data_IF_735685653667
#
_entry.id   IF_735685653667
#
_cell.length_a   1.000
_cell.length_b   1.000
_cell.length_c   1.000
_cell.angle_alpha   90.00
_cell.angle_beta   90.00
_cell.angle_gamma   90.00
#
_symmetry.space_group_name_H-M   'P 1'
#
loop_
_entity.id
_entity.type
_entity.pdbx_description
1 polymer ?
#
# COMPACT_ATOMS: atom_id res chain seq x y z
N UNK A 1 29.09 55.99 86.17
CA UNK A 1 29.61 55.29 84.99
C UNK A 1 28.58 55.55 83.91
N UNK A 2 28.83 56.16 82.32
CA UNK A 2 28.21 56.27 81.26
C UNK A 2 26.97 56.51 81.40
N UNK A 3 26.56 57.53 80.80
CA UNK A 3 25.33 57.47 79.45
C UNK A 3 26.29 56.78 77.95
N UNK A 4 25.43 56.81 77.12
CA UNK A 4 24.23 57.20 76.30
C UNK A 4 23.82 56.92 75.23
N UNK A 5 22.31 57.45 74.80
CA UNK A 5 21.99 57.13 73.39
C UNK A 5 21.35 56.07 72.81
N UNK A 6 20.06 56.75 71.99
CA UNK A 6 19.68 56.12 70.62
C UNK A 6 19.45 55.61 69.93
N UNK A 7 18.44 54.49 68.88
CA UNK A 7 18.20 54.92 68.18
C UNK A 7 16.56 54.78 68.30
N UNK A 8 15.87 55.53 67.65
CA UNK A 8 14.91 55.17 66.23
C UNK A 8 14.76 54.28 65.16
N UNK A 9 14.23 53.42 65.27
CA UNK A 9 13.59 53.17 63.28
C UNK A 9 12.58 52.60 63.11
N UNK A 10 11.94 53.00 61.88
CA UNK A 10 10.87 53.16 61.42
C UNK A 10 10.27 51.97 61.03
N UNK A 11 8.80 51.98 61.07
CA UNK A 11 8.47 51.04 60.72
C UNK A 11 8.21 51.68 59.34
N UNK A 12 8.17 50.25 58.54
CA UNK A 12 7.51 50.06 56.98
C UNK A 12 6.98 49.36 56.92
N UNK A 13 5.55 49.15 56.71
CA UNK A 13 4.53 47.59 56.10
C UNK A 13 5.00 47.14 54.68
N UNK A 14 6.04 46.05 54.73
CA UNK A 14 6.32 45.63 53.57
C UNK A 14 4.88 44.69 53.29
N UNK A 15 4.08 45.47 52.54
CA UNK A 15 2.71 44.82 51.58
C UNK A 15 2.82 43.83 50.58
N UNK A 16 3.26 42.26 51.04
CA UNK A 16 3.38 42.16 49.67
C UNK A 16 1.88 41.16 49.07
N UNK A 17 1.61 41.39 48.28
CA UNK A 17 0.59 40.48 47.58
C UNK A 17 0.57 39.27 47.73
N UNK A 18 -0.38 38.45 48.21
CA UNK A 18 -0.44 37.08 48.89
C UNK A 18 -0.80 36.78 47.26
N UNK A 19 -0.56 36.16 46.38
CA UNK A 19 -1.23 35.88 45.05
C UNK A 19 -2.00 34.68 45.16
N UNK A 20 -2.99 34.66 45.42
CA UNK A 20 -3.69 33.64 45.37
C UNK A 20 -4.10 32.83 44.20
N UNK A 21 -3.29 31.88 43.70
CA UNK A 21 -3.72 31.19 42.74
C UNK A 21 -4.85 30.18 42.67
N UNK A 22 -5.52 30.82 41.51
CA UNK A 22 -6.48 30.06 41.25
C UNK A 22 -5.97 29.09 40.42
N UNK A 23 -5.81 28.06 40.72
CA UNK A 23 -5.53 26.78 40.66
C UNK A 23 -6.76 25.84 39.84
N UNK A 24 -7.52 26.64 38.71
CA UNK A 24 -8.50 25.40 38.38
C UNK A 24 -7.78 23.91 38.00
N UNK A 25 -8.96 23.54 39.03
CA UNK A 25 -8.63 21.74 38.76
C UNK A 25 -8.36 21.47 37.50
N UNK A 26 -6.95 20.58 37.43
CA UNK A 26 -6.82 20.38 36.31
C UNK A 26 -7.74 19.16 35.38
N UNK A 27 -7.92 19.57 34.16
CA UNK A 27 -9.64 18.59 33.60
C UNK A 27 -8.67 17.43 33.66
N UNK A 28 -10.17 16.31 33.99
CA UNK A 28 -9.39 15.06 33.52
C UNK A 28 -9.47 14.61 31.67
N UNK A 29 -8.65 13.93 31.38
CA UNK A 29 -9.10 13.33 29.99
C UNK A 29 -9.59 12.51 29.49
N UNK A 30 -10.25 11.86 28.88
CA UNK A 30 -10.60 10.43 28.56
C UNK A 30 -9.44 9.81 28.07
N UNK A 31 -9.18 8.52 29.15
CA UNK A 31 -8.13 7.97 28.91
C UNK A 31 -8.46 6.62 28.11
N UNK A 32 -10.06 6.42 28.23
CA UNK A 32 -10.62 5.08 27.13
C UNK A 32 -11.94 5.24 27.61
N UNK A 33 -12.47 4.96 25.79
CA UNK A 33 -14.20 5.00 25.71
C UNK A 33 -14.26 3.66 24.99
N UNK A 34 -15.26 2.61 26.20
CA UNK A 34 -15.68 1.45 25.34
C UNK A 34 -17.23 1.29 25.27
N UNK A 35 -17.40 1.11 23.78
CA UNK A 35 -18.96 1.09 23.49
C UNK A 35 -19.80 0.40 23.67
N UNK A 36 -19.05 -1.18 24.05
CA UNK A 36 -19.63 -1.72 24.33
C UNK A 36 -19.15 -3.29 24.79
N UNK A 37 -18.89 -2.99 26.45
CA UNK A 37 -18.61 -4.13 27.40
C UNK A 37 -19.45 -5.06 27.82
N UNK A 38 -18.84 -6.00 27.93
CA UNK A 38 -19.79 -7.19 28.52
C UNK A 38 -19.21 -8.05 29.73
N UNK A 39 -20.04 -7.76 31.04
CA UNK A 39 -19.16 -9.03 32.38
C UNK A 39 -20.34 -10.15 32.52
N UNK A 40 -19.53 -11.52 32.38
CA UNK A 40 -19.77 -12.67 32.62
C UNK A 40 -20.18 -13.09 33.96
N UNK A 41 -20.05 -12.08 35.00
CA UNK A 41 -20.84 -12.31 36.19
C UNK A 41 -21.83 -11.38 36.69
N UNK A 42 -22.34 -10.35 35.78
CA UNK A 42 -23.24 -8.89 35.73
C UNK A 42 -24.61 -9.98 35.28
N UNK A 43 -25.72 -10.35 36.47
CA UNK A 43 -27.17 -10.71 35.72
C UNK A 43 -27.91 -9.64 36.62
N UNK A 44 -29.23 -9.27 35.66
CA UNK A 44 -29.35 -9.69 34.02
C UNK A 44 -28.41 -9.37 33.32
N UNK A 45 -27.79 -10.19 32.47
CA UNK A 45 -26.90 -10.27 30.91
C UNK A 45 -27.17 -8.43 30.60
N UNK A 46 -26.46 -7.42 30.53
CA UNK A 46 -26.37 -6.37 30.11
C UNK A 46 -24.99 -6.07 29.41
N UNK A 47 -25.03 -4.94 28.46
CA UNK A 47 -23.92 -4.05 27.78
C UNK A 47 -23.75 -2.99 28.40
N UNK A 48 -22.35 -2.48 28.56
CA UNK A 48 -22.22 -1.31 28.87
C UNK A 48 -21.10 -0.33 28.46
N UNK A 49 -21.39 0.80 28.41
CA UNK A 49 -20.64 1.70 28.02
C UNK A 49 -19.67 2.08 29.26
N UNK A 50 -18.21 1.77 28.77
CA UNK A 50 -17.25 1.91 29.72
C UNK A 50 -16.19 3.41 29.33
N UNK A 51 -16.03 4.38 30.44
CA UNK A 51 -15.18 5.01 30.36
C UNK A 51 -14.38 5.44 31.70
N UNK A 52 -13.32 5.44 31.00
CA UNK A 52 -11.96 6.09 32.33
C UNK A 52 -11.64 7.18 31.22
N UNK A 53 -10.94 7.73 32.52
CA UNK A 53 -10.54 9.16 32.73
C UNK A 53 -9.68 9.58 33.59
N UNK A 54 -8.43 10.13 33.28
CA UNK A 54 -7.63 10.40 34.17
C UNK A 54 -6.55 11.79 33.92
N UNK A 55 -5.72 11.96 34.62
CA UNK A 55 -4.89 13.61 34.58
C UNK A 55 -3.64 12.92 34.15
N UNK A 56 -3.33 13.16 32.48
CA UNK A 56 -1.93 12.83 32.40
C UNK A 56 -1.85 11.37 32.70
N UNK A 57 -2.47 9.95 32.37
CA UNK A 57 -1.87 8.78 33.05
C UNK A 57 -1.77 8.20 34.71
N UNK A 58 -1.99 9.52 35.38
CA UNK A 58 -2.14 9.69 36.94
C UNK A 58 -3.64 9.88 37.45
N UNK A 59 -2.95 9.83 38.75
CA UNK A 59 -4.20 9.88 39.66
C UNK A 59 -4.57 11.26 39.92
N UNK A 60 -5.52 11.66 40.01
CA UNK A 60 -7.05 11.03 39.68
C UNK A 60 -7.38 10.55 38.47
N UNK A 61 -8.43 9.34 38.99
CA UNK A 61 -8.98 9.01 37.58
C UNK A 61 -9.88 8.53 38.72
N UNK A 62 -11.17 8.42 37.29
CA UNK A 62 -12.30 8.60 36.82
C UNK A 62 -12.87 7.14 36.53
N UNK A 63 -13.56 6.42 36.59
CA UNK A 63 -14.16 5.48 36.04
C UNK A 63 -15.93 5.44 36.06
N UNK A 64 -16.46 5.74 34.68
CA UNK A 64 -17.59 5.47 34.59
C UNK A 64 -18.38 4.83 33.86
N UNK A 65 -19.58 4.69 34.07
CA UNK A 65 -20.11 3.48 33.62
C UNK A 65 -21.76 3.89 33.19
N UNK A 66 -22.22 2.97 31.67
CA UNK A 66 -23.82 3.44 31.34
C UNK A 66 -24.04 1.94 30.92
N UNK A 67 -25.52 1.47 32.04
CA UNK A 67 -25.50 0.70 31.29
C UNK A 67 -26.43 1.08 29.64
N UNK A 68 -26.50 -0.11 28.67
CA UNK A 68 -27.40 0.47 27.44
C UNK A 68 -28.65 0.83 27.39
N UNK A 69 -29.36 -0.93 28.14
CA UNK A 69 -30.79 -0.86 27.98
C UNK A 69 -31.11 0.42 29.23
N UNK A 70 -30.79 0.44 30.47
CA UNK A 70 -31.18 1.08 31.80
C UNK A 70 -31.07 2.08 31.63
N UNK A 71 -30.11 3.06 30.83
CA UNK A 71 -29.31 4.19 31.25
C UNK A 71 -29.19 4.19 32.61
N UNK A 72 -28.98 3.60 33.74
CA UNK A 72 -28.54 3.70 35.14
C UNK A 72 -27.12 3.70 34.42
N UNK A 73 -26.39 5.43 35.08
CA UNK A 73 -24.99 5.49 35.16
C UNK A 73 -24.67 4.98 36.92
N UNK A 74 -22.98 5.20 36.48
CA UNK A 74 -22.18 5.02 38.02
C UNK A 74 -20.70 5.39 37.71
N UNK A 75 -20.30 6.08 38.90
CA UNK A 75 -19.06 6.69 38.50
C UNK A 75 -18.52 6.14 40.32
N UNK A 76 -16.98 5.69 39.53
CA UNK A 76 -16.09 5.92 40.85
C UNK A 76 -14.70 6.62 40.82
N UNK A 77 -14.27 7.55 41.54
CA UNK A 77 -13.82 8.54 41.68
C UNK A 77 -12.35 7.71 42.31
N UNK A 78 -11.25 7.61 41.76
CA UNK A 78 -10.02 6.91 42.21
C UNK A 78 -9.03 7.44 42.55
N UNK A 79 -8.55 7.88 43.93
CA UNK A 79 -7.81 8.99 44.21
C UNK A 79 -6.40 8.30 45.20
N UNK A 80 -6.72 7.33 45.15
CA UNK A 80 -5.46 6.27 45.35
C UNK A 80 -5.58 4.27 46.04
N UNK A 81 -4.89 3.88 44.76
CA UNK A 81 -5.52 2.49 44.63
C UNK A 81 -5.41 1.55 45.95
N UNK A 82 -4.38 1.83 46.61
CA UNK A 82 -4.68 1.31 47.79
C UNK A 82 -5.68 1.09 48.89
N UNK A 83 -6.53 2.17 48.61
CA UNK A 83 -8.03 2.06 49.22
C UNK A 83 -8.73 1.24 48.42
N UNK A 84 -8.38 0.89 47.31
CA UNK A 84 -9.47 -0.20 46.29
C UNK A 84 -8.79 -1.61 46.53
N UNK A 85 -7.05 -2.06 47.21
CA UNK A 85 -7.09 -3.15 47.36
C UNK A 85 -7.60 -4.20 48.71
N UNK A 86 -7.78 -4.88 48.81
CA UNK A 86 -7.60 -5.85 50.10
C UNK A 86 -7.20 -5.32 51.52
N UNK A 87 -8.09 -5.55 52.30
CA UNK A 87 -7.09 -4.46 53.76
C UNK A 87 -6.59 -5.73 54.29
N UNK A 88 -5.83 -6.81 53.97
CA UNK A 88 -4.94 -7.89 54.21
C UNK A 88 -3.79 -7.67 53.11
N UNK A 89 -3.95 -6.59 51.88
CA UNK A 89 -2.79 -6.91 50.59
C UNK A 89 -1.35 -6.30 51.06
N UNK A 90 -0.52 -7.22 50.41
CA UNK A 90 0.88 -7.24 51.47
C UNK A 90 1.70 -5.94 50.50
N UNK A 91 0.90 -5.53 49.24
CA UNK A 91 1.75 -4.32 48.34
C UNK A 91 0.27 -3.76 47.72
N UNK A 92 0.91 -2.60 47.06
CA UNK A 92 0.01 -2.08 46.34
C UNK A 92 0.70 -1.96 44.93
N UNK A 93 0.31 -2.22 43.88
CA UNK A 93 0.92 -1.67 42.52
C UNK A 93 0.84 -0.43 41.83
N UNK A 94 2.07 -0.02 40.87
CA UNK A 94 2.04 1.53 40.74
C UNK A 94 1.02 1.89 40.09
N UNK A 95 0.67 3.27 39.64
CA UNK A 95 -0.20 3.98 39.67
C UNK A 95 -0.66 3.69 38.14
N UNK A 96 0.46 3.67 37.09
CA UNK A 96 0.62 3.55 35.93
C UNK A 96 0.10 1.87 35.60
N UNK A 97 0.54 1.07 36.32
CA UNK A 97 0.61 -0.53 35.81
C UNK A 97 -0.89 -1.31 36.45
N UNK A 98 -1.45 -0.44 37.35
CA UNK A 98 -2.98 -0.73 37.40
C UNK A 98 -3.94 0.06 36.20
N UNK A 99 -3.72 1.34 36.16
CA UNK A 99 -4.17 1.66 34.97
C UNK A 99 -4.27 0.99 34.00
N UNK A 100 -3.03 0.59 33.47
CA UNK A 100 -2.51 -0.28 32.09
C UNK A 100 -3.41 -1.79 32.12
N UNK A 101 -3.18 -2.43 33.32
CA UNK A 101 -3.94 -3.59 33.62
C UNK A 101 -5.37 -3.18 33.48
N UNK A 102 -6.37 -2.52 33.91
CA UNK A 102 -7.37 -1.52 34.02
C UNK A 102 -8.20 -1.48 32.51
N UNK A 103 -7.41 -0.60 31.96
CA UNK A 103 -7.02 -0.49 30.16
C UNK A 103 -7.54 -1.71 29.69
N UNK A 104 -6.25 -2.64 29.76
CA UNK A 104 -6.09 -3.95 29.00
C UNK A 104 -6.96 -4.71 28.58
N UNK A 105 -7.92 -4.91 30.29
CA UNK A 105 -9.00 -5.97 31.05
C UNK A 105 -10.41 -5.41 30.33
N UNK A 106 -10.17 -4.51 30.57
CA UNK A 106 -11.72 -3.93 29.78
C UNK A 106 -11.79 -3.60 28.51
N UNK A 107 -10.40 -3.11 27.57
CA UNK A 107 -10.91 -3.05 26.48
C UNK A 107 -10.41 -4.87 25.71
N UNK A 108 -10.42 -5.97 26.42
CA UNK A 108 -10.41 -7.91 26.21
C UNK A 108 -12.06 -7.78 26.26
N UNK A 109 -12.81 -7.16 26.82
CA UNK A 109 -14.20 -7.49 27.25
C UNK A 109 -15.37 -7.00 25.50
N UNK A 110 -14.66 -6.38 25.25
CA UNK A 110 -15.18 -5.93 24.01
C UNK A 110 -15.02 -6.60 22.63
N UNK A 111 -14.08 -7.77 22.59
CA UNK A 111 -13.75 -8.46 21.70
C UNK A 111 -15.02 -9.05 21.41
N UNK A 112 -15.63 -8.93 20.71
CA UNK A 112 -16.61 -10.18 19.91
C UNK A 112 -15.94 -10.81 19.25
N UNK A 113 -16.25 -12.40 19.65
CA UNK A 113 -15.38 -13.59 19.06
C UNK A 113 -15.14 -13.48 17.68
N UNK A 114 -14.66 -13.13 17.49
CA UNK A 114 -13.86 -13.14 15.95
C UNK A 114 -12.86 -13.95 15.43
N UNK A 115 -12.22 -13.86 16.44
CA UNK A 115 -11.25 -15.30 16.70
C UNK A 115 -11.94 -15.83 17.63
N UNK A 116 -11.59 -17.32 17.05
CA UNK A 116 -12.08 -19.02 18.57
C UNK A 116 -10.77 -18.82 19.12
N UNK A 117 -10.05 -18.18 19.76
CA UNK A 117 -9.10 -18.05 20.46
C UNK A 117 -9.50 -17.83 21.54
N UNK A 118 -9.88 -18.57 22.75
CA UNK A 118 -10.03 -18.48 23.91
C UNK A 118 -8.88 -18.03 24.55
N UNK A 119 -8.74 -16.51 24.44
CA UNK A 119 -7.41 -16.01 25.28
C UNK A 119 -8.05 -15.72 26.68
N UNK A 120 -7.98 -16.93 27.55
CA UNK A 120 -7.85 -17.16 28.90
C UNK A 120 -6.22 -16.63 28.69
N UNK A 121 -6.44 -15.75 28.93
CA UNK A 121 -5.05 -14.65 29.62
C UNK A 121 -5.31 -14.34 31.20
N UNK A 122 -4.92 -15.93 31.65
CA UNK A 122 -5.61 -15.86 33.05
C UNK A 122 -4.58 -14.39 34.12
N UNK A 123 -3.73 -13.89 33.46
CA UNK A 123 -2.74 -12.80 33.84
C UNK A 123 -3.40 -11.51 34.44
N UNK A 124 -4.84 -11.54 33.62
CA UNK A 124 -5.49 -10.38 33.76
C UNK A 124 -7.05 -10.41 33.41
N UNK A 125 -7.87 -10.72 34.78
CA UNK A 125 -9.15 -10.92 34.70
C UNK A 125 -9.91 -9.47 35.08
N UNK A 126 -10.99 -8.96 34.79
CA UNK A 126 -11.85 -8.40 35.04
C UNK A 126 -13.27 -8.43 34.97
N UNK A 127 -14.15 -8.50 36.46
CA UNK A 127 -15.46 -8.77 36.23
C UNK A 127 -16.36 -7.72 37.31
N UNK A 128 -17.90 -8.15 36.52
CA UNK A 128 -18.65 -6.78 37.57
C UNK A 128 -19.79 -7.32 38.44
N UNK A 129 -19.73 -7.41 39.59
CA UNK A 129 -20.98 -7.69 40.31
C UNK A 129 -21.99 -6.56 40.82
N UNK A 130 -23.23 -7.13 41.12
CA UNK A 130 -23.81 -6.01 41.78
C UNK A 130 -23.96 -6.13 43.10
N UNK A 131 -23.76 -5.51 43.91
CA UNK A 131 -23.96 -5.05 45.49
C UNK A 131 -25.16 -4.27 45.63
N UNK A 132 -26.68 -4.70 45.80
CA UNK A 132 -27.34 -3.86 45.86
C UNK A 132 -27.79 -2.62 44.38
N UNK A 133 -27.61 -1.50 45.35
CA UNK A 133 -27.54 -0.37 44.05
C UNK A 133 -26.38 0.03 43.43
N UNK A 134 -25.05 -0.50 44.22
CA UNK A 134 -23.98 -0.19 43.73
C UNK A 134 -23.41 -1.18 42.77
N UNK A 135 -22.41 -0.91 41.67
CA UNK A 135 -21.60 -1.58 40.83
C UNK A 135 -20.57 -1.93 41.76
N UNK A 136 -19.78 -3.18 41.30
CA UNK A 136 -18.57 -3.82 41.70
C UNK A 136 -17.69 -3.80 40.78
N UNK A 137 -16.80 -3.95 40.14
CA UNK A 137 -15.81 -4.17 39.27
C UNK A 137 -14.67 -4.53 39.75
N UNK A 138 -14.60 -5.76 39.48
CA UNK A 138 -12.94 -6.15 40.29
C UNK A 138 -11.95 -6.85 39.36
N UNK A 139 -10.51 -6.25 39.44
CA UNK A 139 -9.39 -6.15 39.09
C UNK A 139 -8.81 -7.11 39.50
N UNK A 140 -8.62 -8.64 38.87
CA UNK A 140 -7.21 -9.55 39.08
C UNK A 140 -6.32 -9.75 38.00
N UNK A 141 -4.60 -8.92 38.90
CA UNK A 141 -3.90 -9.04 37.98
C UNK A 141 -3.00 -10.42 38.25
N UNK A 142 -2.47 -11.16 37.93
CA UNK A 142 -1.61 -11.72 38.04
C UNK A 142 -0.13 -11.64 37.45
N UNK A 143 0.89 -11.19 38.02
CA UNK A 143 1.74 -11.18 37.59
C UNK A 143 2.67 -11.85 37.34
N UNK A 144 4.43 -12.08 37.15
CA UNK A 144 5.18 -12.92 37.15
C UNK A 144 5.99 -13.39 38.79
N UNK A 145 6.05 -14.73 38.82
CA UNK A 145 6.36 -15.23 40.31
C UNK A 145 4.97 -15.03 41.46
N UNK A 146 4.06 -15.44 40.56
CA UNK A 146 2.68 -16.24 41.64
C UNK A 146 2.45 -14.93 42.14
N UNK A 147 2.61 -13.40 41.81
CA UNK A 147 2.09 -12.23 42.84
C UNK A 147 0.97 -12.12 42.15
N UNK A 148 -0.10 -12.12 43.23
CA UNK A 148 -1.56 -11.78 43.07
C UNK A 148 -1.66 -10.53 43.19
N UNK A 149 -2.53 -9.78 42.26
CA UNK A 149 -3.08 -8.05 43.01
C UNK A 149 -4.26 -8.14 42.56
N UNK A 150 -5.44 -8.34 43.28
CA UNK A 150 -6.64 -7.88 43.28
C UNK A 150 -7.12 -6.54 43.69
N UNK A 151 -7.86 -5.57 43.20
CA UNK A 151 -8.52 -4.10 43.31
C UNK A 151 -10.29 -4.54 43.21
N UNK A 152 -10.98 -3.92 43.88
CA UNK A 152 -12.14 -3.98 43.82
C UNK A 152 -12.88 -2.14 44.15
N UNK A 153 -13.65 -1.41 43.21
CA UNK A 153 -14.07 -0.38 42.84
C UNK A 153 -15.14 -0.70 42.91
N UNK A 154 -16.25 -0.21 44.00
CA UNK A 154 -17.33 0.44 44.43
C UNK A 154 -18.16 1.44 43.48
N UNK A 155 -18.48 1.57 42.58
CA UNK A 155 -19.23 2.54 41.34
C UNK A 155 -20.58 2.73 42.11
N UNK A 156 -20.73 4.11 42.62
CA UNK A 156 -21.70 4.43 43.33
C UNK A 156 -23.19 5.10 41.93
N UNK A 157 -24.01 4.89 42.03
CA UNK A 157 -25.13 5.39 41.25
C UNK A 157 -25.04 6.59 41.19
N UNK A 158 -25.53 7.36 39.87
CA UNK A 158 -24.69 8.58 39.42
C UNK A 158 -26.51 8.87 39.25
N UNK A 159 -26.93 10.08 39.58
CA UNK A 159 -28.64 10.83 39.54
C UNK A 159 -28.13 11.46 38.20
N UNK A 160 -29.20 10.43 37.19
CA UNK A 160 -29.27 10.71 35.68
C UNK A 160 -30.64 11.43 35.74
N UNK A 161 -30.39 12.69 34.68
CA UNK A 161 -31.52 13.56 34.82
C UNK A 161 -31.90 12.98 33.56
N UNK A 162 -33.56 13.62 32.83
CA UNK A 162 -34.14 12.66 32.29
C UNK A 162 -33.47 13.50 30.48
N UNK A 163 -32.68 14.66 30.83
CA UNK A 163 -32.08 15.21 29.31
C UNK A 163 -30.98 14.24 28.87
N UNK A 164 -30.07 13.79 29.96
CA UNK A 164 -28.72 12.78 29.85
C UNK A 164 -29.70 11.05 29.52
N UNK A 165 -30.52 10.77 30.32
CA UNK A 165 -31.39 9.53 29.17
C UNK A 165 -31.67 9.56 27.78
N UNK A 166 -32.14 11.10 27.01
CA UNK A 166 -32.23 11.53 26.49
C UNK A 166 -31.00 11.20 25.26
N UNK A 167 -30.05 12.18 25.73
CA UNK A 167 -28.85 11.92 25.11
C UNK A 167 -28.03 10.78 24.90
N UNK A 168 -28.53 9.74 25.78
CA UNK A 168 -27.97 8.16 26.18
C UNK A 168 -28.74 7.80 24.85
N UNK A 169 -29.84 8.00 24.60
CA UNK A 169 -30.79 7.31 23.69
C UNK A 169 -29.92 7.61 22.22
N UNK A 170 -30.00 9.02 22.56
CA UNK A 170 -29.58 9.87 20.68
C UNK A 170 -28.45 9.07 20.22
N UNK A 171 -27.21 8.79 21.09
CA UNK A 171 -26.08 7.92 21.10
C UNK A 171 -26.11 7.05 20.52
N UNK A 172 -27.13 5.96 21.49
CA UNK A 172 -27.19 4.49 20.91
C UNK A 172 -28.08 4.77 19.80
N UNK A 173 -28.91 5.28 19.15
CA UNK A 173 -29.62 5.91 17.77
C UNK A 173 -28.59 6.11 16.70
N UNK A 174 -27.74 6.82 17.20
CA UNK A 174 -26.81 7.55 15.75
C UNK A 174 -25.64 5.89 15.88
N UNK A 175 -25.13 5.41 16.61
CA UNK A 175 -24.66 4.02 16.34
C UNK A 175 -24.93 3.45 15.76
N UNK A 176 -26.47 2.89 15.93
CA UNK A 176 -27.57 1.84 15.37
C UNK A 176 -27.13 2.65 13.66
N UNK A 177 -27.83 3.78 13.11
CA UNK A 177 -27.90 4.57 11.86
C UNK A 177 -26.30 3.87 11.17
N UNK A 178 -25.02 4.55 12.00
CA UNK A 178 -23.62 4.16 11.39
C UNK A 178 -23.64 2.65 11.44
N UNK A 179 -24.00 1.84 12.03
CA UNK A 179 -23.86 0.19 11.84
C UNK A 179 -24.54 -0.11 10.46
N UNK A 180 -26.31 0.56 10.36
CA UNK A 180 -26.86 0.14 9.44
C UNK A 180 -26.13 0.71 7.87
N UNK A 181 -25.44 1.92 8.17
CA UNK A 181 -24.81 2.58 6.98
C UNK A 181 -23.93 1.54 6.46
N UNK A 182 -22.60 1.37 7.38
CA UNK A 182 -21.83 0.32 6.86
C UNK A 182 -22.69 -0.80 6.04
N UNK A 183 -23.12 -2.05 6.87
CA UNK A 183 -23.79 -3.08 6.46
C UNK A 183 -24.57 -2.50 5.00
N UNK A 184 -25.32 -1.32 5.04
CA UNK A 184 -25.97 -1.09 3.50
C UNK A 184 -24.76 -1.15 2.49
N UNK A 185 -23.76 -0.28 2.69
CA UNK A 185 -22.76 -0.01 1.99
C UNK A 185 -22.17 -1.45 1.46
N UNK A 186 -21.94 -2.20 2.65
CA UNK A 186 -21.32 -3.73 2.27
C UNK A 186 -22.47 -4.52 0.90
N UNK A 187 -23.00 -4.78 1.31
CA UNK A 187 -24.46 -4.81 0.80
C UNK A 187 -24.72 -4.56 -0.97
N UNK A 188 -24.15 -3.21 -0.42
CA UNK A 188 -24.07 -2.40 -2.10
C UNK A 188 -22.92 -2.75 -3.17
N UNK A 189 -21.94 -2.88 -2.00
CA UNK A 189 -20.82 -3.47 -2.94
C UNK A 189 -21.17 -5.19 -3.55
N UNK A 190 -21.67 -5.86 -2.75
CA UNK A 190 -21.69 -6.85 -3.18
C UNK A 190 -22.74 -7.32 -4.34
N UNK A 191 -23.68 -6.19 -4.33
CA UNK A 191 -24.67 -6.15 -5.34
C UNK A 191 -24.36 -5.66 -6.71
N UNK A 192 -23.18 -4.95 -6.51
CA UNK A 192 -22.11 -4.28 -7.66
C UNK A 192 -21.44 -5.19 -8.38
N UNK A 193 -20.80 -6.48 -7.30
CA UNK A 193 -19.76 -7.68 -7.95
C UNK A 193 -20.91 -8.51 -9.05
N UNK A 194 -21.98 -8.97 -8.18
CA UNK A 194 -22.82 -9.62 -8.78
C UNK A 194 -23.65 -9.09 -9.91
N UNK A 195 -23.92 -7.88 -10.13
CA UNK A 195 -24.00 -7.49 -11.46
C UNK A 195 -23.18 -7.59 -12.68
N UNK A 196 -21.45 -7.07 -12.18
CA UNK A 196 -20.37 -7.86 -12.94
C UNK A 196 -20.24 -8.83 -13.07
N UNK A 197 -20.52 -10.04 -12.83
CA UNK A 197 -20.44 -11.15 -12.94
C UNK A 197 -21.53 -11.68 -13.72
N UNK A 198 -22.83 -11.01 -13.39
CA UNK A 198 -23.95 -11.58 -14.32
C UNK A 198 -23.52 -10.82 -15.65
N UNK A 199 -23.27 -9.82 -15.85
CA UNK A 199 -22.51 -8.72 -17.39
C UNK A 199 -21.73 -10.04 -18.11
N UNK A 200 -20.63 -10.62 -17.32
CA UNK A 200 -19.60 -11.31 -17.87
C UNK A 200 -20.14 -12.49 -18.40
N UNK A 201 -21.59 -13.15 -17.71
CA UNK A 201 -22.05 -14.42 -17.59
C UNK A 201 -22.79 -14.26 -19.61
N UNK A 202 -23.52 -12.92 -19.29
CA UNK A 202 -24.21 -12.85 -20.51
C UNK A 202 -23.51 -12.66 -21.86
N UNK A 203 -22.15 -12.12 -21.70
CA UNK A 203 -20.83 -12.13 -22.83
C UNK A 203 -20.57 -13.86 -23.25
N UNK A 204 -20.66 -14.16 -21.77
CA UNK A 204 -19.92 -15.98 -22.34
C UNK A 204 -21.23 -16.57 -22.73
N UNK A 205 -22.08 -16.47 -22.85
CA UNK A 205 -23.09 -17.29 -23.45
C UNK A 205 -23.30 -16.69 -24.95
N UNK A 206 -22.72 -15.10 -25.42
CA UNK A 206 -23.44 -14.60 -26.78
C UNK A 206 -22.08 -15.53 -27.58
N UNK A 207 -20.72 -15.36 -26.82
CA UNK A 207 -19.48 -15.91 -27.43
C UNK A 207 -19.37 -17.41 -27.85
N UNK A 208 -20.27 -18.43 -26.76
CA UNK A 208 -20.75 -19.43 -27.40
C UNK A 208 -21.31 -19.81 -28.30
N UNK A 209 -22.63 -18.92 -28.39
CA UNK A 209 -23.49 -19.40 -29.92
C UNK A 209 -22.75 -18.88 -31.16
N UNK A 210 -21.43 -17.36 -30.90
CA UNK A 210 -20.54 -17.35 -32.15
C UNK A 210 -20.10 -17.82 -31.94
N UNK A 211 -19.12 -19.23 -31.56
CA UNK A 211 -18.11 -20.44 -31.49
C UNK A 211 -19.11 -21.26 -32.37
N UNK A 212 -20.29 -21.43 -31.65
CA UNK A 212 -21.35 -22.76 -32.42
C UNK A 212 -21.59 -22.18 -34.13
N UNK A 213 -21.99 -21.20 -34.34
CA UNK A 213 -22.32 -20.90 -35.55
C UNK A 213 -20.81 -20.77 -36.40
N UNK A 214 -19.79 -20.72 -35.97
CA UNK A 214 -18.33 -20.43 -36.79
C UNK A 214 -18.01 -22.00 -36.86
N UNK A 215 -18.42 -22.92 -35.75
CA UNK A 215 -17.99 -24.22 -35.56
C UNK A 215 -19.10 -24.97 -37.53
N UNK A 216 -20.61 -24.72 -37.01
CA UNK A 216 -21.18 -25.09 -38.23
C UNK A 216 -20.88 -24.87 -39.62
N UNK A 217 -20.01 -23.51 -39.84
CA UNK A 217 -19.65 -22.84 -40.99
C UNK A 217 -18.34 -23.68 -41.67
N UNK A 218 -17.67 -24.27 -40.52
CA UNK A 218 -16.03 -24.87 -40.97
C UNK A 218 -16.37 -25.57 -42.00
N UNK A 219 -17.51 -26.62 -42.07
CA UNK A 219 -17.45 -27.61 -43.86
C UNK A 219 -17.51 -27.09 -44.72
N UNK A 220 -18.47 -25.44 -44.70
CA UNK A 220 -17.94 -24.77 -46.10
C UNK A 220 -16.73 -24.19 -46.36
N UNK A 221 -16.01 -23.89 -45.38
CA UNK A 221 -14.61 -22.92 -45.36
C UNK A 221 -14.09 -24.63 -45.60
N UNK A 222 -13.91 -25.47 -45.35
CA UNK A 222 -12.96 -27.14 -46.24
C UNK A 222 -13.24 -27.45 -47.12
N UNK A 223 -14.53 -26.80 -47.76
CA UNK A 223 -14.85 -27.29 -49.59
C UNK A 223 -14.41 -26.09 -50.07
N UNK A 224 -14.25 -24.84 -49.21
CA UNK A 224 -13.43 -23.92 -50.19
C UNK A 224 -12.10 -23.95 -50.17
N UNK A 225 -11.66 -24.48 -49.22
CA UNK A 225 -9.91 -24.42 -49.22
C UNK A 225 -9.53 -25.84 -50.33
N UNK A 226 -10.20 -26.87 -50.39
CA UNK A 226 -10.36 -27.81 -51.44
C UNK A 226 -10.28 -27.20 -53.25
N UNK A 227 -10.98 -26.11 -52.95
CA UNK A 227 -11.20 -25.46 -54.40
C UNK A 227 -10.09 -24.44 -54.17
N UNK A 228 -9.50 -23.71 -53.42
CA UNK A 228 -8.85 -22.57 -53.61
C UNK A 228 -7.36 -23.72 -54.15
N UNK A 229 -6.76 -24.69 -53.12
CA UNK A 229 -5.93 -25.41 -53.53
C UNK A 229 -5.92 -25.88 -55.17
N UNK A 230 -6.63 -26.54 -55.31
CA UNK A 230 -7.53 -27.13 -56.82
C UNK A 230 -6.83 -25.72 -57.93
N UNK A 231 -7.08 -24.28 -57.67
CA UNK A 231 -7.15 -23.00 -58.21
C UNK A 231 -5.32 -22.88 -57.82
N UNK A 232 -4.75 -23.25 -57.03
CA UNK A 232 -3.47 -22.61 -56.65
C UNK A 232 -2.38 -23.44 -57.94
N UNK A 233 -2.93 -24.17 -58.31
CA UNK A 233 -2.21 -25.33 -59.08
C UNK A 233 -1.62 -24.67 -60.42
N UNK A 234 -2.52 -23.45 -60.89
CA UNK A 234 -2.02 -22.91 -62.22
C UNK A 234 -1.44 -21.07 -61.54
N UNK A 235 -0.59 -21.02 -60.90
CA UNK A 235 0.61 -19.95 -61.06
C UNK A 235 -0.15 -18.28 -61.02
N UNK A 236 1.16 -17.35 -60.84
CA UNK A 236 2.27 -17.33 -60.64
C UNK A 236 2.69 -16.57 -59.25
N UNK A 237 3.82 -16.61 -58.60
CA UNK A 237 4.14 -15.48 -57.22
C UNK A 237 3.72 -14.70 -56.72
N UNK A 238 3.28 -14.49 -55.70
CA UNK A 238 3.34 -13.54 -54.80
C UNK A 238 3.91 -13.37 -53.77
N UNK A 239 4.24 -11.75 -53.57
CA UNK A 239 5.57 -11.17 -53.45
C UNK A 239 5.80 -11.48 -51.60
N UNK A 240 6.61 -12.32 -51.34
CA UNK A 240 6.94 -12.39 -50.04
C UNK A 240 7.60 -11.56 -49.31
N UNK A 241 6.93 -10.64 -48.28
CA UNK A 241 7.09 -10.14 -47.88
C UNK A 241 8.00 -10.69 -46.71
N UNK A 242 9.56 -10.04 -46.57
CA UNK A 242 10.57 -10.79 -45.54
C UNK A 242 11.31 -9.94 -44.70
N UNK A 243 11.06 -10.65 -43.66
CA UNK A 243 11.55 -9.50 -42.20
C UNK A 243 12.54 -10.35 -41.45
N UNK A 244 13.84 -10.14 -40.93
CA UNK A 244 14.81 -10.31 -40.10
C UNK A 244 15.30 -9.72 -39.05
N UNK A 245 14.90 -10.52 -37.47
CA UNK A 245 14.94 -9.95 -36.09
C UNK A 245 16.66 -10.22 -36.26
N UNK A 246 17.28 -8.57 -35.30
CA UNK A 246 18.65 -8.52 -35.00
C UNK A 246 18.27 -8.55 -33.49
N UNK A 247 19.59 -9.32 -32.73
CA UNK A 247 19.49 -8.96 -30.95
C UNK A 247 20.44 -8.14 -30.81
N UNK A 248 20.88 -6.95 -30.05
CA UNK A 248 21.93 -6.64 -29.67
C UNK A 248 22.72 -7.48 -27.98
N UNK A 249 24.13 -7.72 -28.54
CA UNK A 249 25.02 -8.32 -27.46
C UNK A 249 25.48 -6.94 -26.59
N UNK A 250 25.41 -7.38 -25.62
CA UNK A 250 25.86 -6.47 -24.47
C UNK A 250 27.33 -6.49 -25.01
N UNK A 251 28.12 -5.70 -25.18
CA UNK A 251 29.45 -4.86 -25.81
C UNK A 251 30.05 -4.18 -24.77
N UNK A 252 31.24 -4.40 -24.24
CA UNK A 252 31.72 -3.60 -23.28
C UNK A 252 33.41 -3.17 -23.74
N UNK A 253 33.62 -3.25 -25.07
CA UNK A 253 34.43 -2.96 -26.12
C UNK A 253 34.28 -1.40 -26.60
N UNK A 254 35.84 -0.48 -26.25
CA UNK A 254 35.68 0.84 -26.76
C UNK A 254 35.19 1.21 -28.36
N UNK A 255 34.37 0.35 -29.28
CA UNK A 255 33.88 0.42 -30.54
C UNK A 255 32.97 1.08 -30.71
N UNK A 256 32.62 2.11 -31.26
CA UNK A 256 31.05 2.81 -31.71
C UNK A 256 29.79 2.37 -31.85
N UNK A 257 30.19 0.76 -32.33
CA UNK A 257 29.11 0.20 -33.13
C UNK A 257 28.34 -0.75 -32.19
N UNK A 258 27.48 -0.80 -32.14
CA UNK A 258 26.46 -2.28 -31.99
C UNK A 258 26.86 -3.27 -32.21
N UNK A 259 26.90 -4.36 -32.05
CA UNK A 259 27.28 -5.36 -32.49
C UNK A 259 25.93 -6.58 -32.10
N UNK A 260 25.62 -7.08 -33.44
CA UNK A 260 24.10 -8.01 -33.43
C UNK A 260 24.13 -9.06 -33.90
N UNK A 261 23.37 -9.86 -33.00
CA UNK A 261 23.57 -11.62 -33.33
C UNK A 261 22.14 -11.95 -33.74
N UNK A 262 22.20 -12.53 -35.26
CA UNK A 262 20.86 -13.22 -35.82
C UNK A 262 20.34 -14.03 -34.74
N UNK A 263 19.00 -13.37 -34.35
CA UNK A 263 17.84 -14.47 -33.91
C UNK A 263 16.96 -15.03 -34.92
N UNK A 264 17.74 -16.93 -35.04
CA UNK A 264 16.59 -17.08 -35.81
C UNK A 264 15.54 -17.48 -34.48
N UNK A 265 14.51 -16.45 -35.43
CA UNK A 265 12.89 -17.03 -34.76
C UNK A 265 12.43 -18.01 -35.90
N UNK A 266 11.83 -18.72 -35.79
CA UNK A 266 11.24 -20.28 -36.19
C UNK A 266 10.37 -19.86 -37.57
N UNK A 267 11.78 -19.16 -38.19
CA UNK A 267 10.52 -19.12 -39.69
C UNK A 267 11.03 -20.46 -40.51
N UNK A 268 10.17 -21.21 -40.68
CA UNK A 268 10.61 -22.43 -41.25
C UNK A 268 10.82 -22.44 -42.71
N UNK A 269 11.18 -21.14 -43.33
CA UNK A 269 11.60 -21.13 -44.76
C UNK A 269 13.08 -20.64 -45.40
N UNK A 270 13.18 -20.62 -46.45
CA UNK A 270 14.38 -20.97 -47.10
C UNK A 270 15.26 -19.41 -47.27
N UNK A 271 14.38 -18.44 -46.84
CA UNK A 271 14.68 -17.09 -47.01
C UNK A 271 16.23 -16.78 -46.65
N UNK A 272 16.61 -17.50 -45.75
CA UNK A 272 18.55 -16.82 -45.14
C UNK A 272 19.34 -16.00 -46.13
N UNK A 273 18.98 -15.50 -47.76
CA UNK A 273 19.90 -14.85 -48.38
C UNK A 273 19.41 -13.17 -48.51
N UNK A 274 18.76 -12.73 -47.68
CA UNK A 274 18.64 -11.21 -48.05
C UNK A 274 19.56 -10.33 -46.83
N UNK A 275 20.23 -10.90 -46.01
CA UNK A 275 21.20 -10.08 -44.98
C UNK A 275 22.40 -11.01 -45.28
N UNK A 276 23.20 -10.44 -44.77
CA UNK A 276 24.48 -10.88 -44.39
C UNK A 276 25.28 -10.55 -43.28
N UNK A 277 25.18 -10.94 -42.00
CA UNK A 277 25.97 -10.54 -40.78
C UNK A 277 27.73 -10.04 -41.14
N UNK A 278 28.47 -9.28 -41.07
CA UNK A 278 30.02 -9.00 -41.29
C UNK A 278 30.23 -7.93 -39.85
N UNK A 279 31.85 -8.34 -40.03
CA UNK A 279 32.58 -7.23 -38.91
C UNK A 279 32.58 -7.86 -37.87
N UNK A 280 32.01 -9.23 -37.30
CA UNK A 280 31.83 -9.95 -36.13
C UNK A 280 30.52 -9.40 -35.25
N UNK A 281 29.41 -8.53 -36.44
CA UNK A 281 28.30 -8.40 -35.86
C UNK A 281 27.96 -6.99 -35.77
N UNK A 282 28.96 -6.09 -36.09
CA UNK A 282 29.03 -4.41 -35.63
C UNK A 282 28.55 -4.33 -37.18
N UNK A 283 28.04 -4.81 -38.59
CA UNK A 283 27.68 -4.36 -39.79
C UNK A 283 26.98 -5.50 -40.14
N UNK A 284 25.84 -5.22 -40.99
CA UNK A 284 24.56 -5.81 -41.53
C UNK A 284 24.74 -5.48 -43.12
N UNK A 285 24.93 -6.33 -43.72
CA UNK A 285 25.31 -6.36 -45.61
C UNK A 285 23.94 -6.97 -45.74
N UNK A 286 23.52 -6.24 -46.73
CA UNK A 286 22.01 -6.30 -47.93
C UNK A 286 22.78 -6.93 -48.92
N UNK A 287 21.81 -8.29 -49.59
CA UNK A 287 22.28 -8.87 -50.71
C UNK A 287 21.36 -8.51 -51.75
N UNK A 288 20.11 -7.89 -51.44
CA UNK A 288 19.14 -7.58 -52.91
C UNK A 288 19.00 -6.27 -53.17
N UNK A 289 18.75 -5.62 -54.15
CA UNK A 289 18.32 -4.59 -54.13
C UNK A 289 16.84 -4.27 -53.82
N UNK A 290 16.14 -3.29 -53.45
CA UNK A 290 15.26 -2.75 -53.10
C UNK A 290 14.89 -1.48 -51.87
N UNK A 291 13.44 -1.89 -51.52
CA UNK A 291 12.67 -1.04 -50.36
C UNK A 291 12.80 -1.62 -49.25
N UNK A 292 13.78 -1.05 -48.38
CA UNK A 292 14.18 -1.72 -46.97
C UNK A 292 13.39 -0.71 -45.94
N UNK A 293 12.27 -1.00 -44.48
CA UNK A 293 12.36 -0.48 -43.54
C UNK A 293 12.97 -1.10 -42.63
N UNK A 294 13.83 -0.09 -41.96
CA UNK A 294 14.82 -0.47 -40.71
C UNK A 294 14.05 0.44 -39.55
N UNK A 295 14.08 -0.58 -38.37
CA UNK A 295 13.26 -0.38 -37.11
C UNK A 295 14.43 -0.44 -35.91
N UNK A 296 14.92 -0.41 -35.90
CA UNK A 296 15.11 -0.15 -34.10
C UNK A 296 15.36 0.35 -32.83
N UNK A 297 15.52 -0.69 -31.63
CA UNK A 297 14.79 -0.15 -30.50
C UNK A 297 15.45 -0.77 -29.19
N UNK A 298 15.56 -0.17 -28.39
CA UNK A 298 15.99 -0.37 -27.05
C UNK A 298 16.05 0.61 -26.06
N UNK A 299 17.21 0.18 -24.88
CA UNK A 299 16.62 1.12 -24.02
C UNK A 299 18.40 1.42 -23.47
N UNK A 300 19.12 2.78 -23.94
CA UNK A 300 19.85 3.12 -23.52
C UNK A 300 20.59 3.38 -22.31
N UNK A 301 21.54 3.20 -21.40
CA UNK A 301 22.00 3.10 -20.44
C UNK A 301 22.27 4.87 -19.69
N UNK A 302 22.03 5.82 -20.93
CA UNK A 302 22.64 7.23 -20.86
C UNK A 302 20.81 7.93 -21.46
N UNK A 303 20.18 8.36 -20.73
CA UNK A 303 19.32 9.37 -21.53
C UNK A 303 19.57 10.33 -22.17
N UNK A 304 20.61 11.20 -22.37
CA UNK A 304 21.18 11.52 -23.42
C UNK A 304 21.53 10.89 -24.84
N UNK A 305 21.29 9.38 -24.63
CA UNK A 305 22.20 8.75 -26.03
C UNK A 305 21.54 9.06 -27.73
N UNK A 306 22.10 9.08 -28.26
CA UNK A 306 21.83 9.15 -29.98
C UNK A 306 22.39 7.75 -30.96
N UNK A 307 21.16 7.74 -30.84
CA UNK A 307 21.38 6.10 -32.00
C UNK A 307 21.68 6.71 -33.21
N UNK A 308 22.79 6.32 -33.96
CA UNK A 308 23.02 6.75 -35.66
C UNK A 308 22.97 5.58 -36.45
N UNK A 309 21.82 5.65 -37.67
CA UNK A 309 22.06 4.59 -38.52
C UNK A 309 23.07 5.29 -39.95
N UNK A 310 24.28 4.44 -39.58
CA UNK A 310 25.36 4.65 -41.14
C UNK A 310 24.84 3.76 -42.51
N UNK A 311 24.70 4.01 -43.48
CA UNK A 311 24.69 3.52 -44.34
C UNK A 311 25.72 3.69 -45.28
N UNK A 312 26.32 2.70 -45.52
CA UNK A 312 28.08 2.71 -46.57
C UNK A 312 28.54 3.92 -45.73
N UNK A 313 29.01 3.92 -44.43
CA UNK A 313 29.55 4.41 -43.56
C UNK A 313 29.02 6.32 -43.27
N UNK A 314 27.70 6.57 -43.95
CA UNK A 314 27.29 7.95 -44.30
C UNK A 314 25.92 7.68 -43.47
N UNK A 315 26.10 9.06 -42.43
CA UNK A 315 25.03 8.89 -41.30
C UNK A 315 23.80 9.59 -42.40
N UNK A 316 22.92 8.44 -42.30
CA UNK A 316 21.61 8.78 -42.89
C UNK A 316 20.43 9.20 -42.09
N UNK A 317 20.35 8.71 -40.62
CA UNK A 317 19.42 9.18 -39.70
C UNK A 317 19.91 9.05 -38.12
N UNK A 318 19.55 9.93 -37.28
CA UNK A 318 19.47 9.77 -35.79
C UNK A 318 18.19 10.16 -35.08
N UNK A 319 18.22 9.22 -34.38
CA UNK A 319 17.22 9.90 -32.86
C UNK A 319 17.55 9.33 -31.37
N UNK A 320 17.15 11.24 -30.45
CA UNK A 320 17.88 11.13 -29.21
C UNK A 320 16.80 10.47 -28.18
N UNK A 321 17.35 9.59 -27.40
CA UNK A 321 16.32 9.07 -26.34
C UNK A 321 14.98 10.26 -25.80
N UNK A 322 14.08 9.69 -25.41
CA UNK A 322 12.85 9.86 -25.15
C UNK A 322 13.18 10.58 -23.88
N UNK A 323 11.82 11.90 -23.53
CA UNK A 323 12.34 12.78 -22.32
C UNK A 323 12.24 12.00 -20.79
N UNK A 324 12.23 10.72 -20.68
CA UNK A 324 12.58 9.67 -19.85
C UNK A 324 13.81 9.58 -19.90
N UNK A 325 14.26 9.24 -20.96
CA UNK A 325 15.69 8.49 -21.27
C UNK A 325 15.35 7.18 -21.46
N UNK A 326 14.60 6.33 -21.19
CA UNK A 326 13.52 5.14 -21.00
C UNK A 326 13.91 4.31 -22.44
N UNK A 327 14.12 4.76 -23.60
CA UNK A 327 14.12 4.18 -24.77
C UNK A 327 14.75 5.10 -25.92
N UNK A 328 15.56 4.37 -26.78
CA UNK A 328 15.71 5.11 -28.25
C UNK A 328 14.62 4.28 -29.59
N UNK A 329 14.46 4.81 -30.24
CA UNK A 329 13.62 4.44 -31.36
C UNK A 329 14.59 5.49 -33.31
N UNK A 330 14.69 4.01 -33.99
CA UNK A 330 14.90 4.81 -34.84
C UNK A 330 14.47 4.03 -35.79
N UNK A 331 12.89 4.56 -37.09
CA UNK A 331 12.35 3.64 -37.55
C UNK A 331 12.55 4.77 -39.19
N UNK A 332 13.53 3.99 -39.95
CA UNK A 332 13.30 4.54 -41.35
C UNK A 332 13.50 3.00 -42.78
N UNK A 333 12.37 4.05 -43.92
CA UNK A 333 12.07 3.30 -45.25
C UNK A 333 13.15 3.88 -45.81
N UNK A 334 13.83 2.95 -46.40
CA UNK A 334 15.36 3.35 -47.48
C UNK A 334 15.55 2.60 -48.58
N UNK A 335 15.19 2.87 -50.16
CA UNK A 335 16.23 1.92 -51.17
C UNK A 335 17.42 1.91 -50.68
N UNK A 336 17.77 0.24 -50.34
CA UNK A 336 19.31 -0.46 -50.80
C UNK A 336 19.61 -0.69 -51.63
N UNK A 337 20.92 -1.02 -52.06
CA UNK A 337 21.45 -1.69 -53.30
C UNK A 337 22.66 -3.08 -52.66
N UNK A 338 22.06 -3.82 -53.18
CA UNK A 338 22.98 -5.53 -52.74
C UNK A 338 24.58 -4.54 -52.65
N UNK A 339 25.50 -5.26 -51.67
CA UNK A 339 26.30 -4.73 -50.95
C UNK A 339 26.68 -3.55 -49.80
N UNK A 340 25.30 -2.97 -49.65
CA UNK A 340 25.03 -1.90 -49.40
C UNK A 340 25.11 -2.02 -47.35
N UNK A 341 26.28 -1.42 -46.52
CA UNK A 341 26.34 -1.96 -45.12
C UNK A 341 25.92 -1.18 -44.87
N UNK A 342 24.93 -1.37 -43.66
CA UNK A 342 24.42 -1.27 -42.65
C UNK A 342 25.33 -0.76 -41.02
N UNK A 343 25.19 -0.18 -40.26
CA UNK A 343 25.81 0.09 -39.35
C UNK A 343 24.94 0.96 -38.07
N UNK A 344 24.76 0.38 -36.96
CA UNK A 344 24.20 1.24 -36.08
C UNK A 344 25.23 1.85 -34.68
N UNK A 345 25.02 3.01 -34.74
CA UNK A 345 26.04 3.68 -33.43
C UNK A 345 25.60 4.46 -32.78
N UNK A 346 26.13 4.56 -31.47
CA UNK A 346 25.64 5.60 -30.48
C UNK A 346 26.62 6.44 -30.05
N UNK A 347 26.04 7.66 -29.57
CA UNK A 347 27.03 8.71 -28.96
C UNK A 347 26.03 9.08 -28.24
N UNK A 348 26.92 9.85 -27.11
CA UNK A 348 26.71 10.68 -25.97
C UNK A 348 27.06 12.18 -26.31
N UNK A 349 26.03 13.64 -25.94
CA UNK A 349 27.11 14.35 -26.07
C UNK A 349 28.37 14.86 -25.15
N UNK A 350 29.19 15.18 -25.66
CA UNK A 350 30.85 15.81 -24.85
C UNK A 350 30.34 16.69 -23.47
N UNK A 351 30.51 15.69 -22.23
CA UNK A 351 30.77 16.35 -21.21
C UNK A 351 31.69 17.00 -20.81
N UNK A 352 30.94 18.25 -20.11
CA UNK A 352 31.74 19.02 -19.91
C UNK A 352 32.95 19.28 -18.55
N UNK A 353 33.36 17.79 -17.90
CA UNK A 353 33.94 17.45 -17.33
C UNK A 353 35.77 17.45 -17.55
N UNK A 354 36.39 18.59 -16.35
CA UNK A 354 37.79 18.66 -16.81
C UNK A 354 38.47 17.85 -16.35
N UNK A 355 38.45 16.53 -15.67
CA UNK A 355 38.95 15.35 -15.95
C UNK A 355 38.51 14.10 -16.31
N UNK A 356 37.69 14.29 -17.49
CA UNK A 356 37.61 12.96 -18.24
C UNK A 356 38.96 13.29 -19.06
N UNK A 357 39.72 12.42 -18.88
CA UNK A 357 40.72 12.03 -19.30
C UNK A 357 40.33 10.96 -20.85
N UNK A 358 40.15 10.83 -22.05
CA UNK A 358 39.82 10.49 -23.25
C UNK A 358 39.25 9.55 -22.88
N UNK A 359 39.23 8.30 -21.77
CA UNK A 359 38.54 6.85 -21.85
C UNK A 359 37.20 6.88 -20.94
N UNK A 360 37.06 7.97 -19.86
CA UNK A 360 36.21 7.10 -18.51
C UNK A 360 34.40 7.93 -18.88
N UNK A 361 34.46 8.34 -20.09
CA UNK A 361 33.23 9.11 -20.20
C UNK A 361 32.19 8.66 -21.44
N UNK A 362 32.81 7.59 -22.06
CA UNK A 362 32.38 6.93 -23.34
C UNK A 362 31.63 5.93 -23.59
N UNK A 363 30.67 5.18 -22.52
CA UNK A 363 30.51 3.84 -22.09
C UNK A 363 28.89 3.94 -22.72
N UNK A 364 28.46 4.65 -23.39
CA UNK A 364 27.03 5.01 -23.91
C UNK A 364 26.66 3.21 -24.66
N UNK A 365 26.09 2.49 -23.99
CA UNK A 365 25.77 0.85 -25.03
C UNK A 365 24.35 1.00 -24.42
N UNK A 366 24.01 0.00 -25.57
CA UNK A 366 22.57 -0.42 -25.25
C UNK A 366 21.98 -1.79 -24.50
N UNK A 367 20.99 -1.81 -23.54
CA UNK A 367 20.96 -3.37 -22.92
C UNK A 367 20.91 -4.38 -24.32
N UNK A 368 21.09 -5.57 -23.02
CA UNK A 368 21.35 -6.70 -24.05
C UNK A 368 20.26 -7.68 -24.69
N UNK A 369 18.75 -6.73 -24.91
CA UNK A 369 17.25 -6.74 -25.28
C UNK A 369 17.32 -6.12 -26.37
N UNK A 370 18.08 -4.70 -27.01
CA UNK A 370 17.52 -4.17 -27.97
C UNK A 370 17.65 -5.09 -29.27
N UNK A 371 16.77 -4.11 -29.91
CA UNK A 371 16.22 -4.99 -31.32
C UNK A 371 16.53 -4.48 -32.17
N UNK A 372 16.70 -4.95 -33.63
CA UNK A 372 16.75 -4.69 -34.45
C UNK A 372 16.42 -5.41 -35.61
N UNK A 373 14.98 -4.65 -36.43
CA UNK A 373 14.11 -5.28 -37.21
C UNK A 373 14.55 -4.49 -38.64
N UNK A 374 14.80 -5.86 -39.59
CA UNK A 374 14.79 -5.05 -40.67
C UNK A 374 14.04 -6.00 -41.76
N UNK A 375 13.05 -5.08 -42.83
CA UNK A 375 11.98 -5.56 -43.62
C UNK A 375 12.17 -5.34 -44.86
N UNK A 376 12.22 -6.37 -45.52
CA UNK A 376 12.35 -6.01 -47.48
C UNK A 376 10.85 -6.13 -47.72
N UNK A 377 10.53 -4.84 -47.96
CA UNK A 377 9.24 -4.82 -48.71
C UNK A 377 8.68 -4.74 -49.99
N UNK A 378 9.60 -4.85 -50.97
CA UNK A 378 9.33 -4.87 -52.58
C UNK A 378 10.26 -4.71 -53.29
N UNK A 379 10.46 -5.39 -54.44
CA UNK A 379 12.00 -5.05 -55.55
C UNK A 379 11.76 -3.88 -56.50
#
# INVERSE_FOLDING_TARGET
MESPHHSENAESPSNSPKAEVDATPPALEVALELSSVKFESYEPADVFRVQLSTTGNSLPISIWMEAKRSKLQWKCDVQDFANHAPADAKYVLPVATVLAALQAALTAKTKHKLDGENSKDKTLQIDMFKDGSELRLSLEIEALFGMHARYEFTLKQVEVQRIDILEAKLRDLTEQIEVLAKEKNNQLNQIEEIKVMAIDKAKLKDLSEQVKHLVAEMPKLENLTKVVEALVLRKPQLDTMVCTRFLSEMTTTDEEAVVWKSSMWNCSTPFANYFVVANGGSSITIVNNGLYQIDCYGKPNDAKAVIILHVNGTKTASSTSDAGGLFVQISRKLPLVANSTLQLRLSAPDCNHTDCGNRKCRHVFLAAETELWITFMMH
#
